data_IF_972377139832
#
_entry.id   IF_972377139832
#
_cell.length_a   1.000
_cell.length_b   1.000
_cell.length_c   1.000
_cell.angle_alpha   90.00
_cell.angle_beta   90.00
_cell.angle_gamma   90.00
#
_symmetry.space_group_name_H-M   'P 1'
#
loop_
_entity.id
_entity.type
_entity.pdbx_description
1 polymer ?
#
# COMPACT_ATOMS: atom_id res chain seq x y z
N UNK A 1 -6.81 11.20 -11.83
CA UNK A 1 -8.56 11.42 -11.82
C UNK A 1 -8.87 12.84 -11.15
N UNK A 2 -10.04 13.23 -11.26
CA UNK A 2 -11.28 14.43 -11.04
C UNK A 2 -11.40 14.11 -9.56
N UNK A 3 -11.05 14.71 -8.49
CA UNK A 3 -11.73 14.51 -6.99
C UNK A 3 -12.59 15.46 -6.74
N UNK A 4 -12.92 16.23 -7.59
CA UNK A 4 -14.44 16.32 -7.57
C UNK A 4 -15.80 15.75 -7.59
N UNK A 5 -15.51 15.56 -5.71
CA UNK A 5 -17.47 15.12 -5.30
C UNK A 5 -17.04 13.38 -5.54
N UNK A 6 -15.76 13.33 -5.44
CA UNK A 6 -15.39 11.60 -4.95
C UNK A 6 -15.60 11.03 -3.83
N UNK A 7 -16.09 10.15 -3.90
CA UNK A 7 -15.95 9.25 -2.42
C UNK A 7 -14.24 8.18 -2.33
N UNK A 8 -13.31 8.26 -1.22
CA UNK A 8 -12.32 7.85 -1.29
C UNK A 8 -12.71 6.70 -0.37
N UNK A 9 -12.33 5.53 -0.28
CA UNK A 9 -11.85 4.48 0.73
C UNK A 9 -10.71 4.29 0.82
N UNK A 10 -9.86 4.55 2.26
CA UNK A 10 -8.60 4.19 2.41
C UNK A 10 -8.60 3.08 3.46
N UNK A 11 -8.03 2.26 3.30
CA UNK A 11 -7.44 1.29 4.41
C UNK A 11 -6.55 1.75 5.39
N UNK A 12 -6.56 1.31 6.48
CA UNK A 12 -5.33 1.38 7.52
C UNK A 12 -5.00 2.82 7.81
N UNK A 13 -6.33 3.77 8.15
CA UNK A 13 -6.45 4.98 7.86
C UNK A 13 -5.92 5.52 9.55
N UNK A 14 -5.83 4.82 10.25
CA UNK A 14 -5.85 5.62 11.90
C UNK A 14 -3.98 5.72 12.11
N UNK A 15 -3.02 5.58 11.22
CA UNK A 15 -1.38 6.03 11.48
C UNK A 15 -0.85 6.14 10.57
N UNK A 16 0.59 6.35 10.32
CA UNK A 16 1.25 6.45 8.99
C UNK A 16 0.90 6.93 7.80
N UNK A 17 1.11 6.25 7.42
CA UNK A 17 1.08 6.79 5.33
C UNK A 17 -0.25 6.90 5.25
N UNK A 18 -1.20 5.86 5.48
CA UNK A 18 -2.79 5.64 5.74
C UNK A 18 -3.23 6.71 6.20
N UNK A 19 -3.37 7.43 7.51
CA UNK A 19 -3.26 8.78 8.36
C UNK A 19 -3.37 10.00 7.46
N UNK A 20 -2.18 10.12 7.09
CA UNK A 20 -1.57 11.22 6.06
C UNK A 20 -2.11 11.50 5.04
N UNK A 21 -2.65 9.93 4.22
CA UNK A 21 -3.87 10.11 3.06
C UNK A 21 -5.00 10.93 3.28
N UNK A 22 -5.67 10.40 3.94
CA UNK A 22 -6.82 10.92 4.72
C UNK A 22 -6.75 11.82 5.17
N UNK A 23 -5.76 12.74 5.60
CA UNK A 23 -5.09 14.42 6.07
C UNK A 23 -5.36 15.03 4.74
N UNK A 24 -4.74 15.04 3.75
CA UNK A 24 -4.38 14.87 2.44
C UNK A 24 -5.80 15.67 1.47
N UNK A 25 -6.22 14.13 1.84
CA UNK A 25 -7.67 13.56 1.12
C UNK A 25 -8.77 15.00 1.65
N UNK A 26 -8.78 15.02 2.84
CA UNK A 26 -9.60 16.12 3.81
C UNK A 26 -9.68 17.18 2.79
N UNK A 27 -8.29 18.22 2.56
CA UNK A 27 -8.36 18.96 2.06
C UNK A 27 -8.16 19.12 0.72
N UNK A 28 -9.12 18.51 -0.36
CA UNK A 28 -8.92 18.32 -1.81
C UNK A 28 -10.75 18.23 -1.69
N UNK A 29 -11.20 18.30 -2.95
CA UNK A 29 -12.97 18.74 -2.73
C UNK A 29 -13.59 17.32 -3.07
N UNK A 30 -13.35 16.69 -2.36
CA UNK A 30 -14.18 15.36 -2.20
C UNK A 30 -15.09 15.64 -1.96
N UNK A 31 -16.61 14.45 -1.55
CA UNK A 31 -17.42 14.67 -1.06
C UNK A 31 -17.39 13.43 0.26
N UNK A 32 -16.59 12.84 0.53
CA UNK A 32 -16.27 11.67 1.50
C UNK A 32 -14.96 10.93 2.02
N UNK A 33 -14.35 11.19 2.51
CA UNK A 33 -13.29 9.95 2.81
C UNK A 33 -13.93 8.83 3.87
N UNK A 34 -13.79 7.33 3.63
CA UNK A 34 -14.02 6.66 4.44
C UNK A 34 -12.61 5.87 4.80
N UNK A 35 -12.27 6.07 6.12
CA UNK A 35 -11.37 6.10 7.16
C UNK A 35 -11.25 4.40 7.39
N UNK A 36 -10.86 3.69 6.38
CA UNK A 36 -11.03 1.91 6.97
C UNK A 36 -10.38 1.91 8.27
N UNK A 37 -10.42 1.67 9.33
CA UNK A 37 -10.15 1.28 10.72
C UNK A 37 -10.46 -0.27 11.32
N UNK A 38 -9.87 -0.96 12.20
CA UNK A 38 -10.32 -1.85 12.69
C UNK A 38 -11.27 -1.88 14.09
N UNK A 39 -10.82 -0.49 14.39
CA UNK A 39 -11.50 0.15 15.67
C UNK A 39 -11.88 1.29 15.92
N UNK A 40 -12.96 1.67 15.03
CA UNK A 40 -13.49 2.95 15.37
C UNK A 40 -12.92 4.34 16.30
N UNK A 41 -13.62 4.09 17.54
CA UNK A 41 -13.63 4.53 18.73
C UNK A 41 -11.77 4.76 19.28
N UNK A 42 -11.10 4.58 18.39
CA UNK A 42 -9.81 4.96 18.33
C UNK A 42 -9.29 5.68 17.43
N UNK A 43 -10.41 6.19 16.49
CA UNK A 43 -9.94 7.00 15.39
C UNK A 43 -9.91 8.58 15.83
N UNK A 44 -8.83 9.30 15.47
CA UNK A 44 -8.92 10.58 16.08
C UNK A 44 -9.35 11.59 14.48
N UNK A 45 -10.32 12.43 14.81
CA UNK A 45 -11.41 13.16 13.99
C UNK A 45 -10.17 14.13 13.08
N UNK A 46 -10.54 13.99 11.58
CA UNK A 46 -9.46 14.44 10.93
C UNK A 46 -10.46 15.52 10.30
N UNK A 47 -10.08 17.36 10.72
CA UNK A 47 -10.68 18.13 10.21
C UNK A 47 -10.57 17.95 8.37
N UNK A 48 -11.20 19.24 7.83
CA UNK A 48 -11.19 19.63 6.19
C UNK A 48 -11.99 20.11 5.88
N UNK A 49 -12.03 19.91 4.28
CA UNK A 49 -13.05 20.29 3.38
C UNK A 49 -14.32 18.96 3.47
N UNK A 50 -13.19 18.04 3.04
CA UNK A 50 -14.36 16.76 2.92
C UNK A 50 -14.92 16.40 4.08
N UNK A 51 -15.87 15.55 4.25
CA UNK A 51 -16.25 14.73 5.35
C UNK A 51 -15.47 13.81 5.51
N UNK A 52 -14.81 13.42 6.69
CA UNK A 52 -13.77 12.18 6.88
C UNK A 52 -14.65 11.28 8.18
N UNK A 53 -15.05 10.21 7.43
CA UNK A 53 -15.80 8.90 8.48
C UNK A 53 -14.93 8.01 8.95
N UNK A 54 -14.63 7.75 10.05
CA UNK A 54 -14.32 6.28 10.41
C UNK A 54 -14.91 5.11 10.10
N UNK A 55 -14.76 3.93 9.29
CA UNK A 55 -15.80 2.78 9.13
C UNK A 55 -14.58 1.55 9.70
N UNK A 56 -15.41 0.69 10.12
CA UNK A 56 -14.96 -0.54 10.91
C UNK A 56 -14.94 -1.31 9.89
N UNK A 57 -13.67 -2.22 9.61
CA UNK A 57 -12.98 -2.97 8.56
C UNK A 57 -11.79 -3.74 9.02
N UNK A 58 -11.84 -4.80 9.47
CA UNK A 58 -11.04 -5.83 9.82
C UNK A 58 -10.52 -6.34 8.35
N UNK A 59 -9.22 -6.61 8.24
CA UNK A 59 -8.70 -7.03 7.13
C UNK A 59 -8.13 -8.37 7.33
N UNK A 60 -8.48 -9.00 8.36
CA UNK A 60 -7.40 -10.54 9.16
C UNK A 60 -8.21 -11.68 8.34
N UNK A 61 -9.34 -11.35 8.03
CA UNK A 61 -10.01 -12.58 7.19
C UNK A 61 -11.27 -12.11 6.20
N UNK A 62 -11.37 -13.43 5.62
CA UNK A 62 -12.22 -13.12 4.14
C UNK A 62 -14.08 -12.74 4.98
N UNK A 63 -14.25 -12.98 6.08
CA UNK A 63 -15.67 -13.34 6.62
C UNK A 63 -15.38 -11.91 7.09
N UNK A 64 -14.56 -11.46 7.86
CA UNK A 64 -14.38 -9.87 8.56
C UNK A 64 -14.69 -8.79 7.33
N UNK A 65 -13.98 -8.91 6.32
CA UNK A 65 -13.54 -8.33 4.98
C UNK A 65 -14.99 -8.02 4.26
N UNK A 66 -15.94 -9.09 4.24
CA UNK A 66 -17.10 -9.00 3.45
C UNK A 66 -18.31 -8.59 4.72
N UNK A 67 -18.43 -8.49 5.85
CA UNK A 67 -19.22 -7.97 6.92
C UNK A 67 -18.92 -6.30 7.22
N UNK A 68 -17.52 -6.24 6.63
CA UNK A 68 -17.32 -4.63 6.78
C UNK A 68 -17.86 -3.83 5.69
N UNK A 69 -17.25 -4.54 3.99
CA UNK A 69 -17.78 -3.76 3.13
C UNK A 69 -19.66 -3.60 2.92
N UNK A 70 -20.11 -4.86 2.81
CA UNK A 70 -21.59 -4.92 3.19
C UNK A 70 -22.08 -3.80 3.72
N UNK A 71 -21.54 -3.47 5.06
CA UNK A 71 -21.74 -1.96 5.36
C UNK A 71 -21.77 -0.94 4.98
N UNK A 72 -21.14 -0.43 3.74
CA UNK A 72 -20.85 0.47 2.82
C UNK A 72 -21.63 0.30 1.55
N UNK A 73 -21.65 1.15 1.32
CA UNK A 73 -21.90 1.93 -0.51
C UNK A 73 -21.01 1.50 -1.07
N UNK A 74 -20.62 0.36 -1.76
CA UNK A 74 -19.78 0.31 -2.68
C UNK A 74 -20.12 1.30 -4.01
N UNK A 75 -21.41 0.92 -4.43
CA UNK A 75 -21.37 2.10 -5.57
C UNK A 75 -20.58 3.30 -5.40
N UNK A 76 -20.67 4.01 -4.55
CA UNK A 76 -20.52 5.76 -4.25
C UNK A 76 -18.88 5.82 -4.22
N UNK A 77 -18.18 4.47 -4.35
CA UNK A 77 -16.46 4.50 -4.09
C UNK A 77 -15.75 4.64 -5.73
N UNK A 78 -15.10 5.84 -5.74
CA UNK A 78 -14.55 6.58 -6.45
C UNK A 78 -12.81 6.35 -6.44
N UNK A 79 -12.44 6.11 -5.44
CA UNK A 79 -10.79 5.80 -4.72
C UNK A 79 -10.68 4.74 -3.99
N UNK A 80 -10.61 3.73 -4.57
CA UNK A 80 -9.85 2.80 -3.36
C UNK A 80 -8.32 2.26 -2.96
N UNK A 81 -8.29 3.49 -2.06
CA UNK A 81 -7.18 3.29 -1.53
C UNK A 81 -6.00 1.85 -0.42
N UNK A 82 -5.98 0.95 -0.98
CA UNK A 82 -4.97 -0.28 -0.44
C UNK A 82 -4.13 -0.42 0.24
N UNK A 83 -4.25 0.96 1.18
CA UNK A 83 -2.64 0.67 1.82
C UNK A 83 -2.41 0.28 3.44
N UNK A 84 -3.41 -0.37 4.10
CA UNK A 84 -3.60 -1.28 5.24
C UNK A 84 -1.96 -2.00 4.87
N UNK A 85 -1.22 -2.84 5.54
CA UNK A 85 -0.37 -3.62 5.60
C UNK A 85 0.44 -3.88 7.34
N UNK A 86 1.05 -4.88 6.93
CA UNK A 86 1.49 -5.23 8.18
C UNK A 86 2.97 -5.72 8.01
N UNK A 87 3.66 -6.40 8.52
CA UNK A 87 5.72 -6.58 8.57
C UNK A 87 5.49 -7.96 9.40
N UNK A 88 6.19 -8.44 8.60
CA UNK A 88 6.79 -10.51 8.89
C UNK A 88 7.81 -10.19 7.93
N UNK A 89 9.09 -10.41 8.84
CA UNK A 89 10.21 -10.03 8.79
C UNK A 89 11.38 -10.91 9.43
N UNK A 90 12.72 -11.33 9.17
CA UNK A 90 13.76 -12.13 9.97
C UNK A 90 13.92 -12.79 9.12
N UNK A 91 14.89 -13.68 9.28
CA UNK A 91 15.48 -14.88 8.79
C UNK A 91 14.42 -15.73 8.77
N UNK A 92 14.19 -16.85 7.56
CA UNK A 92 12.92 -17.57 7.51
C UNK A 92 12.59 -18.37 8.42
N UNK A 93 13.68 -19.15 9.27
CA UNK A 93 13.35 -20.34 10.28
C UNK A 93 13.06 -19.58 11.64
N UNK A 94 13.51 -18.25 11.65
CA UNK A 94 12.95 -17.34 13.24
C UNK A 94 11.83 -16.89 13.15
N UNK A 95 11.30 -16.80 12.01
CA UNK A 95 9.78 -15.96 11.83
C UNK A 95 8.18 -16.68 12.38
N UNK A 96 7.73 -16.13 12.81
CA UNK A 96 6.13 -16.74 13.79
C UNK A 96 5.37 -16.79 12.01
N UNK A 97 5.16 -18.17 12.12
CA UNK A 97 4.18 -18.59 10.93
C UNK A 97 3.04 -18.06 10.83
N UNK A 98 2.13 -18.13 12.06
CA UNK A 98 0.82 -17.40 12.24
C UNK A 98 0.76 -15.96 11.69
N UNK A 99 2.69 -14.94 12.36
CA UNK A 99 2.60 -13.74 11.62
C UNK A 99 2.53 -13.69 10.16
N UNK A 100 3.61 -14.55 9.77
CA UNK A 100 3.53 -14.81 8.29
C UNK A 100 1.50 -15.09 7.19
N UNK A 101 1.29 -15.63 7.94
CA UNK A 101 -0.06 -15.53 7.41
C UNK A 101 -1.05 -14.40 7.49
N UNK A 102 -0.89 -14.09 8.67
CA UNK A 102 -1.90 -12.47 8.84
C UNK A 102 -1.00 -11.64 7.94
N UNK A 103 0.48 -11.74 8.22
CA UNK A 103 0.72 -10.86 7.27
C UNK A 103 0.37 -10.67 5.37
N UNK A 104 0.31 -11.98 4.93
CA UNK A 104 -0.06 -12.31 3.47
C UNK A 104 -1.15 -11.88 3.26
N UNK A 105 -2.56 -12.18 4.38
CA UNK A 105 -3.58 -11.94 4.56
C UNK A 105 -3.69 -10.66 4.55
N UNK A 106 -3.67 -9.83 5.27
CA UNK A 106 -3.32 -8.17 5.30
C UNK A 106 -3.17 -7.52 4.00
N UNK A 107 -2.06 -7.77 3.31
CA UNK A 107 -1.03 -7.45 2.48
C UNK A 107 -1.41 -7.76 0.76
N UNK A 108 -1.77 -8.97 0.99
CA UNK A 108 -1.73 -9.12 -0.88
C UNK A 108 -3.39 -9.91 -0.87
N UNK A 109 -3.91 -10.35 0.04
CA UNK A 109 -5.13 -11.01 -0.05
C UNK A 109 -6.15 -10.46 0.03
N UNK A 110 -6.33 -8.86 1.21
CA UNK A 110 -7.29 -8.03 1.42
C UNK A 110 -7.31 -7.15 0.14
N UNK A 111 -6.23 -7.01 -0.47
CA UNK A 111 -6.10 -5.98 -1.99
C UNK A 111 -6.65 -6.78 -2.50
N UNK A 112 -6.78 -7.88 -2.95
CA UNK A 112 -7.06 -8.40 -4.17
C UNK A 112 -8.94 -8.49 -3.74
N UNK A 113 -9.07 -9.08 -2.62
CA UNK A 113 -10.75 -9.31 -2.07
C UNK A 113 -11.14 -7.84 -2.13
N UNK A 114 -10.71 -6.82 -1.76
CA UNK A 114 -11.37 -5.12 -1.50
C UNK A 114 -11.38 -4.85 -3.23
N UNK A 115 -10.40 -4.91 -4.03
CA UNK A 115 -10.72 -4.62 -4.94
C UNK A 115 -11.74 -5.48 -5.69
N UNK A 116 -11.67 -6.51 -5.28
CA UNK A 116 -12.85 -7.69 -6.26
C UNK A 116 -14.34 -6.81 -5.92
N UNK A 117 -14.15 -6.59 -4.86
CA UNK A 117 -15.99 -6.09 -4.06
C UNK A 117 -16.14 -4.62 -4.86
N UNK A 118 -14.77 -3.90 -4.66
CA UNK A 118 -15.16 -2.19 -5.24
C UNK A 118 -15.31 -2.48 -7.52
N UNK A 119 -14.28 -3.19 -7.77
CA UNK A 119 -14.06 -2.90 -9.19
C UNK A 119 -15.87 -3.21 -9.93
N UNK A 120 -16.66 -3.96 -9.38
CA UNK A 120 -17.62 -4.17 -10.69
C UNK A 120 -18.47 -2.74 -11.28
N UNK A 121 -18.67 -1.91 -9.73
CA UNK A 121 -19.24 -0.80 -9.52
C UNK A 121 -18.72 0.18 -10.78
N UNK A 122 -17.15 -0.10 -10.47
CA UNK A 122 -16.50 0.79 -10.94
C UNK A 122 -16.64 0.93 -12.58
N UNK A 123 -16.34 -0.48 -12.85
CA UNK A 123 -16.17 -0.94 -14.27
C UNK A 123 -17.75 -0.27 -14.80
N UNK A 124 -19.15 -0.55 -14.41
CA UNK A 124 -20.22 -0.25 -14.67
C UNK A 124 -19.76 1.42 -14.28
N UNK A 125 -19.75 1.79 -13.84
CA UNK A 125 -19.60 3.57 -13.89
C UNK A 125 -18.37 4.09 -15.29
N UNK A 126 -17.84 3.28 -15.80
CA UNK A 126 -16.38 3.61 -16.21
C UNK A 126 -15.79 5.15 -15.89
N UNK A 127 -15.66 4.72 -14.53
CA UNK A 127 -14.77 5.44 -13.69
C UNK A 127 -14.47 5.20 -12.71
N UNK A 128 -13.54 5.10 -11.97
CA UNK A 128 -12.81 4.79 -10.64
C UNK A 128 -11.07 4.69 -10.84
N UNK A 129 -10.20 4.45 -9.58
CA UNK A 129 -9.05 4.29 -9.23
C UNK A 129 -8.98 3.56 -8.12
N UNK A 130 -8.02 2.67 -8.71
CA UNK A 130 -7.55 1.38 -7.20
C UNK A 130 -5.98 2.02 -7.19
N UNK A 131 -6.02 2.31 -6.02
CA UNK A 131 -4.91 2.70 -5.56
C UNK A 131 -4.05 1.88 -4.96
N UNK A 132 -2.87 0.73 -5.14
CA UNK A 132 -2.49 -0.44 -4.46
C UNK A 132 -1.08 -0.07 -3.47
N UNK A 133 -0.79 -0.03 -2.50
CA UNK A 133 0.57 0.36 -1.80
C UNK A 133 1.03 -0.51 -1.50
N UNK A 134 2.24 -0.54 -2.50
CA UNK A 134 3.31 -1.61 -2.82
C UNK A 134 4.57 -0.94 -1.97
N UNK A 135 5.68 -1.54 -2.66
CA UNK A 135 7.04 -1.52 -1.03
C UNK A 135 8.24 -1.54 -2.69
N UNK A 136 9.15 -0.62 -2.35
CA UNK A 136 10.45 -1.08 -2.80
C UNK A 136 10.63 -2.69 -2.72
N UNK A 137 10.48 -3.28 -1.50
CA UNK A 137 10.62 -4.82 -1.21
C UNK A 137 9.93 -5.28 -2.37
N UNK A 138 8.91 -5.25 -3.21
CA UNK A 138 8.39 -5.77 -3.88
C UNK A 138 9.09 -5.49 -5.83
N UNK A 139 10.26 -5.14 -5.69
CA UNK A 139 11.04 -4.73 -6.66
C UNK A 139 12.23 -5.37 -6.54
N UNK A 140 13.44 -4.94 -4.90
CA UNK A 140 14.39 -5.28 -4.84
C UNK A 140 14.15 -6.34 -3.38
N UNK A 141 14.23 -7.27 -3.95
CA UNK A 141 14.08 -8.91 -2.80
C UNK A 141 15.04 -8.71 -2.01
N UNK A 142 14.85 -7.67 -0.55
CA UNK A 142 15.61 -7.99 0.39
C UNK A 142 15.76 -9.11 1.37
N UNK A 143 17.58 -9.46 1.33
CA UNK A 143 17.47 -10.69 2.68
C UNK A 143 16.67 -10.39 3.87
N UNK A 144 16.68 -11.43 4.85
CA UNK A 144 15.91 -11.29 5.92
C UNK A 144 13.91 -10.44 6.21
N UNK A 145 13.61 -10.04 4.62
CA UNK A 145 12.58 -9.69 4.06
C UNK A 145 11.63 -11.10 3.02
N UNK A 146 11.98 -11.95 3.33
CA UNK A 146 11.84 -12.89 1.59
C UNK A 146 9.79 -12.82 1.64
N UNK A 147 9.36 -12.85 2.88
CA UNK A 147 7.89 -13.34 3.17
C UNK A 147 7.03 -12.22 2.43
N UNK A 148 7.64 -10.73 3.03
CA UNK A 148 7.42 -9.30 2.89
C UNK A 148 7.24 -9.21 1.47
N UNK A 149 8.54 -9.23 0.94
CA UNK A 149 8.95 -9.02 -0.21
C UNK A 149 7.91 -9.93 -1.33
N UNK A 150 7.58 -11.39 -1.36
CA UNK A 150 6.54 -11.61 -1.49
C UNK A 150 5.28 -11.13 -1.39
N UNK A 151 4.30 -10.69 -0.67
CA UNK A 151 3.51 -10.61 -0.23
C UNK A 151 3.50 -8.48 -1.51
N UNK A 152 4.45 -7.74 -1.16
CA UNK A 152 4.62 -6.83 -2.12
C UNK A 152 5.03 -7.10 -3.26
N UNK A 153 5.79 -7.89 -4.17
CA UNK A 153 5.68 -8.26 -5.34
C UNK A 153 4.28 -8.94 -5.72
N UNK A 154 3.53 -9.68 -5.15
CA UNK A 154 1.87 -10.38 -5.75
C UNK A 154 1.30 -8.64 -5.57
N UNK A 155 1.33 -7.68 -4.37
CA UNK A 155 0.82 -6.64 -5.35
C UNK A 155 1.08 -5.69 -6.59
N UNK A 156 2.13 -5.91 -6.46
CA UNK A 156 3.08 -5.71 -8.17
C UNK A 156 2.57 -5.85 -9.47
N UNK A 157 2.34 -7.66 -9.18
CA UNK A 157 2.08 -8.46 -10.37
C UNK A 157 0.49 -8.29 -10.42
N UNK A 158 -0.36 -8.41 -9.37
CA UNK A 158 -1.75 -8.24 -9.37
C UNK A 158 -2.00 -6.68 -9.99
N UNK A 159 -1.59 -5.63 -9.87
CA UNK A 159 -1.35 -4.06 -10.07
C UNK A 159 -1.50 -4.19 -11.36
N UNK A 160 -0.31 -4.76 -11.97
CA UNK A 160 0.41 -4.64 -13.34
C UNK A 160 -0.35 -5.80 -14.45
N UNK A 161 -1.11 -6.99 -14.18
CA UNK A 161 -2.04 -7.71 -14.72
C UNK A 161 -3.70 -6.85 -14.83
N UNK A 162 -4.35 -6.28 -13.52
CA UNK A 162 -5.25 -5.78 -13.75
C UNK A 162 -5.31 -4.51 -14.00
N UNK A 163 -4.62 -3.68 -14.97
CA UNK A 163 -4.28 -2.37 -15.29
C UNK A 163 -4.39 -3.18 -16.11
N UNK A 164 -3.67 -3.70 -17.15
CA UNK A 164 -4.03 -3.93 -18.55
C UNK A 164 -5.22 -4.80 -18.72
N UNK A 165 -6.09 -5.32 -18.08
CA UNK A 165 -7.29 -5.99 -18.13
C UNK A 165 -8.34 -5.24 -18.23
N UNK A 166 -7.93 -3.90 -17.68
CA UNK A 166 -9.25 -2.81 -17.46
C UNK A 166 -9.03 -1.81 -18.42
N UNK A 167 -7.85 -1.85 -19.48
CA UNK A 167 -7.38 -0.97 -20.51
C UNK A 167 -8.92 -0.63 -21.15
N UNK A 168 -9.38 0.44 -21.64
CA UNK A 168 -10.53 0.87 -22.25
C UNK A 168 -11.67 1.03 -21.46
N UNK A 169 -11.46 0.53 -20.12
CA UNK A 169 -13.16 0.58 -19.10
C UNK A 169 -13.10 1.83 -18.43
N UNK A 170 -12.22 2.64 -18.33
CA UNK A 170 -11.88 4.11 -17.79
C UNK A 170 -11.93 3.92 -16.20
N UNK A 171 -11.57 2.88 -15.84
CA UNK A 171 -10.84 2.39 -14.86
C UNK A 171 -9.36 2.38 -14.65
N UNK A 172 -8.85 3.37 -13.57
CA UNK A 172 -7.21 3.30 -13.68
C UNK A 172 -6.67 2.29 -12.28
N UNK A 173 -5.72 1.90 -12.65
CA UNK A 173 -5.06 1.12 -11.48
C UNK A 173 -3.49 1.54 -11.05
N UNK A 174 -3.43 1.91 -10.13
CA UNK A 174 -1.69 2.79 -9.65
C UNK A 174 -1.59 1.73 -8.47
N UNK A 175 0.11 1.59 -8.94
CA UNK A 175 0.77 1.23 -7.13
C UNK A 175 2.00 2.13 -7.00
N UNK A 176 1.88 1.91 -5.88
CA UNK A 176 2.91 2.93 -5.26
C UNK A 176 3.99 1.73 -4.95
N UNK A 177 5.34 2.50 -5.47
CA UNK A 177 6.78 1.64 -5.17
C UNK A 177 7.15 2.69 -3.78
N UNK A 178 6.47 1.85 -2.18
CA UNK A 178 7.00 3.08 -1.43
C UNK A 178 8.33 2.89 -0.79
N UNK A 179 9.01 3.66 -1.03
CA UNK A 179 10.06 3.80 0.23
C UNK A 179 10.13 3.62 1.55
N UNK A 180 11.41 3.41 2.25
CA UNK A 180 11.39 3.93 3.71
C UNK A 180 10.78 5.19 4.21
N UNK A 181 9.24 5.14 4.37
CA UNK A 181 8.42 5.97 5.15
C UNK A 181 8.27 6.03 6.56
N UNK A 182 8.99 7.95 7.31
CA UNK A 182 9.05 7.43 8.51
C UNK A 182 7.59 7.12 9.61
N UNK A 183 7.72 6.10 9.61
CA UNK A 183 6.46 5.72 10.25
C UNK A 183 7.04 4.11 11.34
N UNK A 184 6.11 3.97 12.22
CA UNK A 184 6.66 2.56 13.11
C UNK A 184 7.18 1.42 12.24
N UNK A 185 6.37 1.44 11.30
CA UNK A 185 6.77 -0.09 10.26
C UNK A 185 8.00 -0.10 9.81
N UNK A 186 8.55 1.16 9.94
CA UNK A 186 9.90 1.67 9.57
C UNK A 186 11.04 1.10 10.57
N UNK A 187 10.57 1.98 12.17
CA UNK A 187 11.44 1.42 13.40
C UNK A 187 11.56 -0.21 13.12
N UNK A 188 10.54 -0.68 12.91
CA UNK A 188 10.14 -2.17 13.19
C UNK A 188 11.27 -2.99 12.66
N UNK A 189 11.25 -2.60 11.11
CA UNK A 189 11.97 -2.95 10.12
C UNK A 189 13.73 -2.90 10.48
N UNK A 190 13.74 -1.42 10.80
CA UNK A 190 15.65 -1.43 11.19
C UNK A 190 15.93 -2.30 12.07
N UNK A 191 14.89 -2.24 13.15
CA UNK A 191 15.47 -3.02 14.50
C UNK A 191 15.79 -4.43 13.96
N UNK A 192 15.11 -5.05 13.16
CA UNK A 192 15.30 -6.54 12.43
C UNK A 192 16.22 -6.52 12.09
N UNK A 193 16.50 -5.83 11.00
CA UNK A 193 17.48 -5.44 10.04
C UNK A 193 18.47 -5.63 11.10
N UNK A 194 18.86 -5.01 11.99
CA UNK A 194 19.70 -4.68 13.43
C UNK A 194 21.09 -6.02 13.29
N UNK A 195 22.14 -5.74 12.65
CA UNK A 195 23.07 -6.70 12.66
C UNK A 195 23.31 -7.96 11.65
N UNK A 196 22.00 -7.83 10.84
CA UNK A 196 22.10 -8.22 9.51
C UNK A 196 22.28 -7.10 8.08
N UNK A 197 22.18 -6.28 8.00
CA UNK A 197 21.99 -5.30 7.50
C UNK A 197 22.26 -3.42 7.57
N UNK A 198 23.34 -3.35 6.76
CA UNK A 198 23.31 -1.72 7.37
C UNK A 198 22.29 -0.73 6.65
N UNK A 199 21.30 -0.19 7.37
CA UNK A 199 20.55 0.52 7.03
C UNK A 199 20.61 2.45 7.30
N UNK A 200 21.37 2.31 8.30
CA UNK A 200 22.15 3.84 8.03
C UNK A 200 21.83 4.84 6.70
N UNK A 201 22.25 3.99 5.37
CA UNK A 201 22.24 5.26 4.48
C UNK A 201 20.54 4.81 3.57
N UNK A 202 19.30 4.72 4.46
CA UNK A 202 17.99 4.47 4.34
C UNK A 202 17.46 6.05 4.41
N UNK A 203 17.09 6.68 3.59
CA UNK A 203 16.49 7.81 3.31
C UNK A 203 14.99 7.88 3.72
N UNK A 204 14.73 8.58 4.98
CA UNK A 204 13.36 8.88 5.65
C UNK A 204 12.48 9.47 5.16
N UNK A 205 11.19 9.21 4.09
CA UNK A 205 10.34 10.08 3.57
C UNK A 205 9.08 10.31 4.31
N UNK A 206 8.67 11.79 4.81
CA UNK A 206 7.55 11.79 5.80
C UNK A 206 6.51 11.79 5.33
N UNK A 207 5.36 10.38 6.19
CA UNK A 207 4.32 10.42 5.70
C UNK A 207 3.25 11.57 4.97
N UNK A 208 3.51 12.46 5.34
CA UNK A 208 2.68 13.87 4.61
C UNK A 208 3.53 14.01 3.64
N UNK A 209 4.73 14.29 3.07
CA UNK A 209 5.39 14.36 2.06
C UNK A 209 5.05 12.85 0.56
N UNK A 210 4.92 11.73 0.79
CA UNK A 210 4.57 10.85 0.21
C UNK A 210 3.00 10.73 0.03
N UNK A 211 2.42 11.01 1.32
CA UNK A 211 0.69 10.83 0.75
C UNK A 211 0.52 11.80 -0.47
N UNK A 212 1.26 13.28 -0.34
CA UNK A 212 0.95 14.32 -1.78
C UNK A 212 1.73 13.40 -2.82
N UNK A 213 2.81 12.79 -2.70
CA UNK A 213 3.25 12.66 -3.81
C UNK A 213 2.46 11.40 -4.78
N UNK A 214 1.29 10.75 -3.92
CA UNK A 214 0.90 10.02 -4.19
C UNK A 214 -0.28 9.80 -4.91
N UNK A 215 -0.99 10.83 -3.97
CA UNK A 215 -2.22 11.55 -4.65
C UNK A 215 -1.85 12.69 -6.07
N UNK A 216 -1.49 13.11 -5.68
CA UNK A 216 -0.35 13.70 -7.34
C UNK A 216 -0.65 12.70 -8.69
N UNK A 217 0.17 11.79 -7.54
CA UNK A 217 -0.15 10.25 -9.27
C UNK A 217 -1.62 9.93 -9.50
N UNK A 218 -2.43 9.96 -8.70
CA UNK A 218 -4.08 9.67 -8.64
C UNK A 218 -4.18 10.81 -9.39
N UNK A 219 -4.11 11.92 -9.34
CA UNK A 219 -4.86 13.26 -10.10
C UNK A 219 -4.61 12.73 -11.38
N UNK A 220 -3.17 12.77 -11.52
CA UNK A 220 -2.31 12.82 -12.76
C UNK A 220 -2.37 11.34 -13.38
N UNK A 221 -3.52 10.80 -13.65
CA UNK A 221 -3.78 9.23 -13.87
C UNK A 221 -2.43 8.25 -14.43
N UNK A 222 -1.61 8.52 -13.67
CA UNK A 222 -0.29 7.52 -13.66
C UNK A 222 -0.60 6.02 -13.10
N UNK A 223 0.16 5.06 -13.53
CA UNK A 223 0.14 3.98 -13.11
C UNK A 223 1.05 3.59 -12.31
N UNK A 224 1.92 4.27 -11.88
CA UNK A 224 3.22 4.04 -10.94
C UNK A 224 3.88 5.22 -10.69
N UNK A 225 3.35 5.51 -8.95
CA UNK A 225 4.63 6.40 -8.53
C UNK A 225 5.44 5.81 -7.33
N UNK A 226 6.72 6.00 -7.61
CA UNK A 226 7.92 5.68 -6.61
C UNK A 226 8.92 7.02 -6.41
N UNK A 227 10.06 6.66 -5.21
CA UNK A 227 10.75 7.74 -5.15
C UNK A 227 11.58 7.85 -6.18
N UNK A 228 12.03 8.54 -6.70
CA UNK A 228 13.18 9.29 -7.70
C UNK A 228 14.83 8.44 -7.42
N UNK A 229 15.42 8.56 -8.14
CA UNK A 229 16.92 9.10 -7.48
C UNK A 229 17.63 7.30 -7.66
N UNK A 230 18.56 6.54 -6.76
CA UNK A 230 18.73 5.59 -6.56
C UNK A 230 17.82 4.67 -6.54
N UNK A 231 16.62 4.30 -6.13
CA UNK A 231 15.49 3.57 -6.30
C UNK A 231 14.93 3.27 -7.18
N UNK A 232 14.90 4.31 -8.21
CA UNK A 232 14.69 3.90 -9.38
C UNK A 232 15.96 3.11 -10.25
N UNK A 233 17.20 3.44 -9.93
CA UNK A 233 17.60 2.47 -10.35
C UNK A 233 17.85 0.89 -9.65
N UNK A 234 17.59 1.18 -8.63
CA UNK A 234 17.29 -0.35 -7.75
C UNK A 234 16.24 -1.11 -8.78
N UNK A 235 14.80 -0.51 -9.30
CA UNK A 235 13.80 -0.98 -10.08
C UNK A 235 14.36 -1.79 -11.28
N UNK A 236 15.12 -0.78 -11.68
CA UNK A 236 15.85 -1.49 -12.98
C UNK A 236 16.94 -2.25 -12.98
N UNK A 237 17.54 -2.76 -11.63
CA UNK A 237 18.55 -3.80 -11.86
C UNK A 237 17.77 -4.72 -11.26
N UNK A 238 16.73 -4.59 -10.33
CA UNK A 238 16.06 -6.01 -10.09
C UNK A 238 15.05 -6.55 -11.44
N UNK A 239 15.03 -6.01 -11.97
CA UNK A 239 14.71 -6.71 -13.47
C UNK A 239 15.58 -6.79 -14.80
N UNK A 240 17.04 -6.86 -14.23
CA UNK A 240 18.39 -7.21 -14.83
C UNK A 240 18.28 -8.70 -14.61
N UNK A 241 19.77 -9.13 -14.75
CA UNK A 241 20.41 -10.41 -14.43
C UNK A 241 20.60 -10.32 -13.18
N UNK A 242 19.82 -11.18 -12.10
CA UNK A 242 19.90 -11.60 -11.03
C UNK A 242 21.26 -11.90 -10.57
N UNK A 243 22.13 -11.98 -10.89
CA UNK A 243 23.93 -11.55 -10.66
C UNK A 243 24.29 -10.35 -10.32
N UNK A 244 23.67 -9.36 -10.88
CA UNK A 244 23.86 -7.73 -10.35
C UNK A 244 23.63 -7.84 -8.46
N UNK A 245 22.36 -8.17 -8.61
CA UNK A 245 21.57 -7.75 -7.23
C UNK A 245 21.92 -8.69 -5.83
N UNK A 246 22.96 -9.90 -6.88
CA UNK A 246 22.88 -11.33 -5.90
C UNK A 246 24.87 -10.65 -5.63
N UNK A 247 25.17 -9.66 -6.27
CA UNK A 247 26.63 -9.14 -6.21
C UNK A 247 26.41 -8.14 -4.91
N UNK A 248 25.46 -7.31 -4.68
CA UNK A 248 25.32 -6.20 -3.71
C UNK A 248 24.45 -7.01 -2.82
N UNK A 249 24.34 -7.76 -2.70
CA UNK A 249 23.36 -7.96 -1.42
C UNK A 249 24.37 -9.05 -0.63
N UNK A 250 25.44 -9.77 -1.25
CA UNK A 250 25.98 -10.63 -0.81
C UNK A 250 27.45 -10.08 0.02
N UNK A 251 27.37 -8.36 -0.09
CA UNK A 251 28.59 -7.82 0.44
C UNK A 251 27.74 -7.27 2.00
N UNK A 252 26.57 -6.80 1.35
CA UNK A 252 25.30 -5.93 2.26
C UNK A 252 25.10 -6.28 3.45
N UNK A 253 24.37 -7.98 3.26
CA UNK A 253 24.20 -8.58 4.19
C UNK A 253 24.86 -9.70 4.92
N UNK A 254 24.96 -10.21 6.24
CA UNK A 254 25.37 -11.10 6.83
C UNK A 254 24.00 -11.82 7.73
N UNK A 255 24.13 -13.34 7.60
CA UNK A 255 23.52 -13.79 8.33
C UNK A 255 23.68 -14.14 10.20
N UNK A 256 24.84 -13.66 10.72
CA UNK A 256 25.55 -14.23 12.15
C UNK A 256 25.33 -12.61 12.38
#
# INVERSE_FOLDING_TARGET
MDLTDSTALVTGANRGIGRAVCERLATRPLKLVLAAVRDVDKFEPIAGRAEVRPVELDLGSRESIDAGLDALDLGAVDLLVNNAGQLSAGLLEEQDLDAIYSMLQVNLNAVVHLTYRVLPEMVARGRGTVLNNASISGYAFFPAASTYSASKAGVVGFSESLRRELDGTGVNVLHAVTPGVDTEMLDETEAIYKGHLDTSAWTRVQPEEWAEKVLEAVESDRHIVGPGGRVALAKLASRGPAQLLDFVMSRAFSRS
#
